data_IF_668396562115
#
_entry.id   IF_668396562115
#
_cell.length_a   1.000
_cell.length_b   1.000
_cell.length_c   1.000
_cell.angle_alpha   90.00
_cell.angle_beta   90.00
_cell.angle_gamma   90.00
#
_symmetry.space_group_name_H-M   'P 1'
#
loop_
_entity.id
_entity.type
_entity.pdbx_description
1 polymer ?
#
# COMPACT_ATOMS: atom_id res chain seq x y z
N UNK A 1 -2.16 -7.14 -7.45
CA UNK A 1 -2.25 -7.14 -8.85
C UNK A 1 -3.45 -7.90 -9.69
N UNK A 2 -3.86 -8.70 -9.01
CA UNK A 2 -5.39 -9.58 -9.41
C UNK A 2 -6.32 -8.52 -9.48
N UNK A 3 -7.27 -7.76 -8.53
CA UNK A 3 -8.02 -6.87 -8.29
C UNK A 3 -7.35 -5.37 -9.49
N UNK A 4 -6.24 -5.08 -10.04
CA UNK A 4 -6.20 -4.36 -11.13
C UNK A 4 -6.39 -5.13 -12.55
N UNK A 5 -5.97 -6.20 -13.01
CA UNK A 5 -6.24 -7.31 -13.86
C UNK A 5 -7.75 -7.44 -13.90
N UNK A 6 -8.51 -7.89 -12.53
CA UNK A 6 -9.88 -8.19 -13.01
C UNK A 6 -10.21 -6.93 -13.59
N UNK A 7 -10.46 -5.56 -12.79
CA UNK A 7 -11.00 -4.09 -13.49
C UNK A 7 -10.60 -4.19 -15.31
N UNK A 8 -8.90 -4.46 -15.21
CA UNK A 8 -8.69 -4.17 -17.09
C UNK A 8 -9.76 -5.13 -17.74
N UNK A 9 -10.45 -6.41 -17.04
CA UNK A 9 -10.95 -7.22 -17.50
C UNK A 9 -12.46 -6.67 -17.92
N UNK A 10 -12.91 -6.03 -17.50
CA UNK A 10 -13.74 -5.04 -17.76
C UNK A 10 -14.34 -3.83 -18.60
N UNK A 11 -12.63 -3.93 -19.41
CA UNK A 11 -12.47 -2.61 -20.06
C UNK A 11 -12.83 -2.62 -21.59
N UNK A 12 -13.47 -3.96 -21.69
CA UNK A 12 -13.84 -4.23 -23.08
C UNK A 12 -12.46 -4.35 -23.89
N UNK A 13 -12.54 -3.34 -24.86
CA UNK A 13 -11.51 -3.12 -26.15
C UNK A 13 -10.12 -2.70 -25.57
N UNK A 14 -10.20 -1.96 -24.10
CA UNK A 14 -9.33 -1.28 -23.62
C UNK A 14 -8.37 -2.41 -22.77
N UNK A 15 -8.87 -3.70 -22.77
CA UNK A 15 -8.40 -4.53 -21.65
C UNK A 15 -6.73 -5.17 -21.79
N UNK A 16 -6.36 -5.02 -22.91
CA UNK A 16 -5.30 -5.42 -23.52
C UNK A 16 -4.37 -4.23 -22.87
N UNK A 17 -4.62 -2.81 -23.01
CA UNK A 17 -3.96 -1.66 -22.94
C UNK A 17 -3.83 -1.61 -21.36
N UNK A 18 -4.61 -1.72 -20.92
CA UNK A 18 -4.86 -1.46 -19.61
C UNK A 18 -3.95 -2.88 -18.99
N UNK A 19 -3.89 -4.05 -20.02
CA UNK A 19 -2.93 -4.92 -19.02
C UNK A 19 -1.79 -5.03 -18.85
N UNK A 20 -1.31 -4.37 -19.74
CA UNK A 20 -0.24 -4.02 -20.35
C UNK A 20 0.65 -2.75 -19.49
N UNK A 21 -0.60 -1.48 -18.96
CA UNK A 21 0.14 -1.05 -17.83
C UNK A 21 -0.02 -1.05 -16.98
N UNK A 22 -0.41 -1.83 -16.32
CA UNK A 22 -0.51 -2.86 -14.94
C UNK A 22 0.51 -3.82 -14.82
N UNK A 23 1.30 -4.40 -15.99
CA UNK A 23 2.71 -4.84 -15.66
C UNK A 23 3.61 -4.02 -16.02
N UNK A 24 3.73 -2.95 -16.77
CA UNK A 24 4.72 -2.38 -17.08
C UNK A 24 5.00 -1.57 -15.82
N UNK A 25 4.08 -0.88 -15.27
CA UNK A 25 3.83 0.49 -14.01
C UNK A 25 3.34 -0.21 -13.07
N UNK A 26 2.64 -1.26 -12.50
CA UNK A 26 2.30 -2.28 -11.15
C UNK A 26 3.41 -2.38 -10.31
N UNK A 27 4.19 -3.12 -10.74
CA UNK A 27 5.99 -3.61 -10.52
C UNK A 27 6.02 -2.03 -9.50
N UNK A 28 6.74 -1.37 -10.59
CA UNK A 28 7.49 0.42 -10.00
C UNK A 28 6.77 1.03 -9.23
N UNK A 29 5.70 0.82 -9.18
CA UNK A 29 4.55 1.90 -8.44
C UNK A 29 4.69 1.05 -6.76
N UNK A 30 4.68 -0.13 -6.79
CA UNK A 30 4.47 -0.72 -5.60
C UNK A 30 6.12 -1.06 -4.85
N UNK A 31 7.11 -1.18 -5.29
CA UNK A 31 8.15 -1.11 -4.77
C UNK A 31 8.50 0.54 -4.42
N UNK A 32 7.80 1.47 -4.97
CA UNK A 32 7.93 2.72 -4.81
C UNK A 32 7.11 2.95 -3.45
N UNK A 33 5.50 2.48 -3.24
CA UNK A 33 4.72 2.32 -2.19
C UNK A 33 5.22 2.17 -1.08
N UNK A 34 6.01 0.61 -1.23
CA UNK A 34 6.35 0.49 -0.07
C UNK A 34 7.60 0.83 0.77
N UNK A 35 8.47 1.64 -0.13
CA UNK A 35 9.45 2.27 0.28
C UNK A 35 8.69 3.56 1.30
N UNK A 36 8.02 4.23 0.60
CA UNK A 36 7.12 5.08 1.43
C UNK A 36 6.74 4.74 2.38
N UNK A 37 5.36 3.54 2.56
CA UNK A 37 5.08 3.27 3.36
C UNK A 37 5.83 2.81 4.45
N UNK A 38 6.90 2.30 4.36
CA UNK A 38 8.16 1.74 5.61
C UNK A 38 8.21 3.27 6.34
N UNK A 39 7.82 4.39 5.77
CA UNK A 39 8.25 5.89 6.57
C UNK A 39 6.82 6.52 6.61
N UNK A 40 5.64 5.77 6.64
CA UNK A 40 4.66 7.22 6.80
C UNK A 40 3.11 5.82 6.86
N UNK A 41 2.60 6.40 7.34
CA UNK A 41 1.62 5.79 8.58
C UNK A 41 0.23 5.54 6.98
N UNK A 42 -0.13 4.30 6.41
CA UNK A 42 -1.12 4.33 5.48
C UNK A 42 -2.22 5.03 5.52
N UNK A 43 -2.96 5.09 6.99
CA UNK A 43 -3.71 5.75 7.24
C UNK A 43 -3.65 7.18 7.03
N UNK A 44 -2.35 8.13 7.26
CA UNK A 44 -1.67 9.01 7.28
C UNK A 44 -1.67 9.66 5.56
N UNK A 45 -1.10 8.84 5.20
CA UNK A 45 -1.02 8.76 4.02
C UNK A 45 -2.21 8.89 2.91
N UNK A 46 -3.10 8.16 2.99
CA UNK A 46 -4.71 7.99 2.52
C UNK A 46 -5.25 9.00 3.52
N UNK A 47 -4.35 9.87 3.94
CA UNK A 47 -5.76 11.33 5.05
C UNK A 47 -7.53 10.68 5.34
N UNK A 48 -6.95 9.48 5.72
CA UNK A 48 -7.85 8.93 6.72
C UNK A 48 -7.63 8.92 7.97
N UNK A 49 -6.20 9.13 8.80
CA UNK A 49 -5.97 9.52 9.94
C UNK A 49 -5.16 11.37 9.76
N UNK A 50 -5.40 11.81 10.75
CA UNK A 50 -4.75 12.95 11.32
C UNK A 50 -3.29 12.88 10.95
N UNK A 51 -2.63 13.82 10.76
CA UNK A 51 -1.10 14.07 9.99
C UNK A 51 -0.39 13.69 11.37
N UNK A 52 0.42 12.72 11.93
CA UNK A 52 1.39 12.60 12.39
C UNK A 52 2.00 13.99 13.41
N UNK A 53 1.46 14.70 13.84
CA UNK A 53 1.40 15.80 14.80
C UNK A 53 2.18 14.77 15.77
N UNK A 54 3.64 15.15 15.79
CA UNK A 54 4.31 14.68 17.14
C UNK A 54 3.58 15.38 18.73
N UNK A 55 2.59 14.89 18.74
CA UNK A 55 1.94 15.58 20.04
C UNK A 55 2.70 15.22 20.99
N UNK A 56 4.30 15.79 21.28
CA UNK A 56 4.93 15.97 22.77
C UNK A 56 3.85 15.78 23.74
N UNK A 57 3.52 15.20 24.58
CA UNK A 57 2.69 14.71 25.75
C UNK A 57 2.91 12.89 26.09
N UNK A 58 3.70 12.96 26.69
CA UNK A 58 3.80 11.74 27.27
C UNK A 58 2.87 10.79 27.09
N UNK A 59 2.68 9.77 26.84
CA UNK A 59 2.06 8.60 27.22
C UNK A 59 2.59 7.61 26.37
N UNK A 60 3.33 6.37 26.45
CA UNK A 60 3.74 5.12 25.68
C UNK A 60 2.65 4.48 25.66
N UNK A 61 2.35 3.99 24.68
CA UNK A 61 1.63 2.48 24.21
C UNK A 61 2.78 1.52 23.32
N UNK A 62 3.71 0.88 23.46
CA UNK A 62 4.76 -0.33 23.22
C UNK A 62 3.64 -1.15 21.84
N UNK A 63 4.11 -0.94 20.91
CA UNK A 63 3.78 -1.52 19.82
C UNK A 63 4.42 -3.31 19.87
N UNK A 64 4.22 -3.82 20.78
CA UNK A 64 4.97 -5.26 20.49
C UNK A 64 4.99 -5.72 19.08
N UNK A 65 6.16 -5.92 18.72
CA UNK A 65 6.54 -7.05 17.49
C UNK A 65 5.31 -8.39 17.97
N UNK A 66 4.30 -8.24 16.77
CA UNK A 66 3.99 -9.49 16.38
C UNK A 66 5.15 -10.47 15.89
N UNK A 67 5.40 -10.87 17.25
CA UNK A 67 6.65 -12.12 16.43
C UNK A 67 5.74 -12.72 15.55
N UNK A 68 6.55 -12.98 14.20
CA UNK A 68 6.10 -13.93 13.07
C UNK A 68 6.22 -15.43 13.44
N UNK A 69 5.51 -15.84 13.44
CA UNK A 69 5.44 -17.41 14.41
C UNK A 69 5.49 -17.85 13.04
N UNK A 70 6.73 -18.59 12.01
CA UNK A 70 6.50 -19.02 10.99
C UNK A 70 5.22 -20.40 10.81
N UNK A 71 4.33 -20.73 10.04
CA UNK A 71 4.17 -22.12 10.05
C UNK A 71 4.41 -22.64 8.30
N UNK A 72 5.34 -23.22 8.53
CA UNK A 72 6.00 -24.67 7.36
C UNK A 72 4.99 -24.29 5.60
#
# INVERSE_FOLDING_TARGET
>A
MEALLKACNSMDQLAKKCKRMVFEYGPLIIVKAEKYLKTTDICTALHVCPASTAVSNNEASIMEEVPLISDS
#
